data_IF_616521415491
#
_entry.id   IF_616521415491
#
_cell.length_a   1.000
_cell.length_b   1.000
_cell.length_c   1.000
_cell.angle_alpha   90.00
_cell.angle_beta   90.00
_cell.angle_gamma   90.00
#
_symmetry.space_group_name_H-M   'P 1'
#
loop_
_entity.id
_entity.type
_entity.pdbx_description
1 polymer ?
#
# COMPACT_ATOMS: atom_id res chain seq x y z
N UNK A 1 -37.01 32.85 -5.67
CA UNK A 1 -36.47 31.33 -5.99
C UNK A 1 -36.01 32.32 -7.25
N UNK A 2 -35.03 32.32 -7.48
CA UNK A 2 -33.90 31.79 -9.10
C UNK A 2 -33.09 31.34 -8.44
N UNK A 3 -33.36 29.48 -9.35
CA UNK A 3 -32.42 28.35 -9.33
C UNK A 3 -31.26 29.14 -9.39
N UNK A 4 -29.76 27.79 -9.41
CA UNK A 4 -28.84 27.80 -9.83
C UNK A 4 -28.70 28.27 -11.22
N UNK A 5 -28.35 29.48 -11.52
CA UNK A 5 -28.25 29.74 -12.64
C UNK A 5 -26.83 28.99 -13.72
N UNK A 6 -27.56 27.96 -14.47
CA UNK A 6 -26.35 27.11 -15.19
C UNK A 6 -26.07 27.67 -16.18
N UNK A 7 -24.81 28.97 -15.67
CA UNK A 7 -23.64 29.53 -16.60
C UNK A 7 -23.09 28.89 -17.08
N UNK A 8 -23.78 29.00 -18.81
CA UNK A 8 -23.14 28.42 -20.54
C UNK A 8 -21.69 28.57 -20.20
N UNK A 9 -20.94 27.27 -19.82
CA UNK A 9 -19.63 27.50 -20.10
C UNK A 9 -19.38 27.83 -21.25
N UNK A 10 -18.20 28.46 -21.53
CA UNK A 10 -17.48 28.99 -23.21
C UNK A 10 -16.58 27.72 -23.23
N UNK A 11 -16.91 27.09 -24.50
CA UNK A 11 -15.75 25.83 -25.18
C UNK A 11 -14.55 25.95 -24.62
N UNK A 12 -13.62 26.44 -24.04
CA UNK A 12 -12.18 26.62 -23.48
C UNK A 12 -12.83 26.16 -21.84
N UNK A 13 -14.08 26.52 -21.23
CA UNK A 13 -14.40 25.65 -19.93
C UNK A 13 -14.71 24.46 -19.96
N UNK A 14 -15.64 24.55 -20.80
CA UNK A 14 -15.82 22.78 -21.46
C UNK A 14 -14.74 22.00 -21.64
N UNK A 15 -13.55 22.58 -22.64
CA UNK A 15 -12.50 21.59 -22.51
C UNK A 15 -11.56 21.62 -21.34
N UNK A 16 -11.70 22.73 -20.32
CA UNK A 16 -10.71 22.28 -19.12
C UNK A 16 -11.70 21.49 -18.60
N UNK A 17 -13.04 21.74 -17.95
CA UNK A 17 -13.87 20.61 -17.69
C UNK A 17 -13.51 19.19 -17.78
N UNK A 18 -13.67 18.82 -18.77
CA UNK A 18 -13.49 17.52 -19.46
C UNK A 18 -12.37 16.92 -19.04
N UNK A 19 -10.95 17.55 -19.25
CA UNK A 19 -9.66 17.58 -18.48
C UNK A 19 -9.67 16.93 -16.83
N UNK A 20 -10.44 17.94 -16.46
CA UNK A 20 -10.65 17.60 -15.12
C UNK A 20 -10.97 16.52 -14.23
N UNK A 21 -12.67 16.13 -15.44
CA UNK A 21 -13.00 14.94 -14.85
C UNK A 21 -12.27 13.67 -15.49
N UNK A 22 -11.66 13.66 -16.21
CA UNK A 22 -10.33 12.45 -16.61
C UNK A 22 -9.84 12.46 -15.82
N UNK A 23 -8.69 13.36 -15.29
CA UNK A 23 -7.90 13.34 -14.52
C UNK A 23 -8.68 12.99 -12.81
N UNK A 24 -9.96 13.21 -12.74
CA UNK A 24 -10.15 12.75 -11.59
C UNK A 24 -10.74 11.50 -10.99
N UNK A 25 -11.28 10.91 -11.80
CA UNK A 25 -11.53 9.84 -12.87
C UNK A 25 -10.40 8.84 -12.59
N UNK A 26 -9.23 9.31 -13.45
CA UNK A 26 -7.64 8.64 -13.13
C UNK A 26 -6.88 8.49 -11.94
N UNK A 27 -7.28 9.80 -10.90
CA UNK A 27 -6.44 9.81 -9.77
C UNK A 27 -7.44 8.76 -8.86
N UNK A 28 -8.85 8.78 -8.88
CA UNK A 28 -9.54 7.77 -8.14
C UNK A 28 -8.99 6.35 -8.44
N UNK A 29 -8.79 6.35 -9.46
CA UNK A 29 -8.55 4.78 -9.67
C UNK A 29 -7.27 4.47 -9.12
N UNK A 30 -6.26 5.59 -9.93
CA UNK A 30 -5.08 5.28 -8.86
C UNK A 30 -4.87 5.09 -7.76
N UNK A 31 -5.16 5.59 -6.78
CA UNK A 31 -5.62 5.97 -4.84
C UNK A 31 -6.18 4.20 -4.73
N UNK A 32 -7.19 4.16 -5.28
CA UNK A 32 -8.10 2.82 -5.32
C UNK A 32 -7.16 1.62 -5.22
N UNK A 33 -6.22 1.04 -6.43
CA UNK A 33 -5.59 0.54 -6.58
C UNK A 33 -4.72 0.15 -5.61
N UNK A 34 -3.91 1.23 -5.29
CA UNK A 34 -2.74 1.22 -3.86
C UNK A 34 -4.21 1.33 -2.44
N UNK A 35 -4.91 1.37 -2.12
CA UNK A 35 -5.88 0.96 -1.25
C UNK A 35 -6.25 -0.53 -1.36
N UNK A 36 -6.91 -1.12 -2.44
CA UNK A 36 -7.24 -2.33 -2.20
C UNK A 36 -5.93 -3.55 -2.18
N UNK A 37 -4.81 -3.20 -2.25
CA UNK A 37 -3.86 -3.69 -2.55
C UNK A 37 -3.11 -3.69 -1.10
N UNK A 38 -3.45 -2.26 -0.43
CA UNK A 38 -2.73 -2.62 1.17
C UNK A 38 -3.69 -2.81 1.63
N UNK A 39 -4.84 -3.07 1.61
CA UNK A 39 -6.19 -3.96 2.80
C UNK A 39 -6.14 -3.39 4.09
N UNK A 40 -5.41 -3.97 4.53
CA UNK A 40 -5.34 -3.95 6.31
C UNK A 40 -4.49 -3.01 6.66
N UNK A 41 -3.38 -2.46 5.97
CA UNK A 41 -1.92 -2.04 5.98
C UNK A 41 -2.17 -0.12 5.56
N UNK A 42 -3.40 -0.20 4.80
CA UNK A 42 -4.39 1.35 4.58
C UNK A 42 -4.34 1.88 6.09
N UNK A 43 -3.82 2.93 6.42
CA UNK A 43 -4.56 3.80 7.64
C UNK A 43 -5.55 5.03 7.24
N UNK A 44 -6.46 4.09 6.44
CA UNK A 44 -7.64 5.05 5.93
C UNK A 44 -7.72 4.90 4.67
N UNK A 45 -9.29 5.64 4.13
CA UNK A 45 -9.31 5.55 3.20
C UNK A 45 -8.05 6.91 1.93
N UNK A 46 -8.23 6.93 0.34
CA UNK A 46 -7.65 8.22 -0.28
C UNK A 46 -7.84 9.38 0.37
N UNK A 47 -6.48 9.70 0.66
CA UNK A 47 -6.90 11.86 0.64
C UNK A 47 -6.38 11.81 -0.74
N UNK A 48 -7.40 13.19 -1.33
CA UNK A 48 -7.56 13.58 -2.51
C UNK A 48 -7.15 14.68 -2.35
N UNK A 49 -6.06 15.69 -3.19
CA UNK A 49 -6.11 16.93 -3.72
C UNK A 49 -6.96 17.37 -4.28
N UNK A 50 -8.08 18.22 -4.21
CA UNK A 50 -9.27 18.77 -4.94
C UNK A 50 -8.83 19.91 -5.23
N UNK A 51 -9.68 20.30 -6.55
CA UNK A 51 -9.31 21.49 -7.48
C UNK A 51 -11.29 21.94 -7.63
N UNK A 52 -11.21 23.17 -7.86
CA UNK A 52 -12.59 23.53 -8.27
C UNK A 52 -13.06 23.77 -9.35
N UNK A 53 -13.52 23.29 -10.23
CA UNK A 53 -13.56 23.65 -11.93
C UNK A 53 -14.21 24.67 -11.98
N UNK A 54 -14.96 24.93 -13.49
CA UNK A 54 -15.37 26.04 -14.12
C UNK A 54 -16.82 26.41 -13.68
N UNK A 55 -17.79 24.56 -13.26
CA UNK A 55 -19.04 24.59 -13.00
C UNK A 55 -19.11 24.38 -11.61
N UNK A 56 -17.75 24.84 -10.68
CA UNK A 56 -18.04 25.09 -9.26
C UNK A 56 -18.44 23.91 -8.77
N UNK A 57 -18.12 22.51 -9.22
CA UNK A 57 -17.33 21.18 -8.59
C UNK A 57 -16.05 21.38 -8.32
N UNK A 58 -16.14 20.22 -6.99
CA UNK A 58 -14.34 20.02 -7.18
C UNK A 58 -13.98 18.88 -7.39
N UNK A 59 -12.64 18.27 -7.81
CA UNK A 59 -11.77 17.63 -8.80
C UNK A 59 -11.11 17.30 -8.35
N UNK A 60 -10.51 15.66 -8.27
CA UNK A 60 -9.21 14.84 -7.65
C UNK A 60 -7.98 15.60 -8.67
N UNK A 61 -7.31 15.64 -8.47
CA UNK A 61 -5.96 16.52 -9.19
C UNK A 61 -5.01 15.48 -9.10
N UNK A 62 -4.57 15.04 -7.73
CA UNK A 62 -3.85 14.38 -7.28
C UNK A 62 -4.34 13.41 -5.92
N UNK A 63 -3.99 12.44 -5.48
CA UNK A 63 -4.45 12.10 -3.94
C UNK A 63 -2.92 11.21 -3.30
N UNK A 64 -3.54 10.45 -2.18
CA UNK A 64 -2.56 9.09 -1.75
C UNK A 64 -2.90 8.35 -0.73
N UNK A 65 -2.81 7.40 -0.50
CA UNK A 65 -3.19 6.32 0.49
C UNK A 65 -1.97 6.07 1.54
N UNK A 66 -2.69 6.24 2.80
CA UNK A 66 -1.26 6.63 3.34
C UNK A 66 -1.57 4.69 3.93
N UNK A 67 0.13 4.14 4.22
CA UNK A 67 0.22 2.51 4.22
C UNK A 67 1.48 2.57 5.57
N UNK A 68 0.90 1.64 6.15
CA UNK A 68 1.64 1.56 7.64
C UNK A 68 3.09 0.93 7.40
N UNK A 69 4.36 1.51 6.94
CA UNK A 69 5.45 1.06 7.09
C UNK A 69 6.53 0.66 8.10
N UNK A 70 6.07 0.48 9.45
CA UNK A 70 6.43 0.24 10.30
C UNK A 70 6.64 -1.46 10.62
N UNK A 71 7.44 -1.40 11.09
CA UNK A 71 8.70 -3.30 11.10
C UNK A 71 7.29 -3.77 12.27
N UNK A 72 7.23 -5.11 12.33
CA UNK A 72 6.38 -5.97 13.47
C UNK A 72 7.49 -6.42 14.40
N UNK A 73 7.16 -5.28 15.48
CA UNK A 73 8.25 -5.66 17.00
C UNK A 73 8.48 -7.03 17.21
N UNK A 74 9.54 -7.94 17.01
CA UNK A 74 10.32 -9.28 17.87
C UNK A 74 9.62 -10.22 16.92
N UNK A 75 9.04 -10.08 15.69
CA UNK A 75 8.71 -10.53 14.36
C UNK A 75 9.23 -10.56 13.35
N UNK A 76 10.73 -10.94 13.22
CA UNK A 76 11.11 -10.41 11.69
C UNK A 76 10.30 -11.43 10.49
N UNK A 77 9.83 -12.42 10.64
CA UNK A 77 8.59 -12.96 9.64
C UNK A 77 7.94 -12.86 9.24
N UNK A 78 6.92 -11.82 10.47
CA UNK A 78 5.59 -10.65 9.67
C UNK A 78 6.14 -9.57 9.52
N UNK A 79 7.03 -9.50 9.84
CA UNK A 79 7.87 -7.96 8.94
C UNK A 79 8.04 -8.39 7.76
N UNK A 80 8.82 -9.25 7.24
CA UNK A 80 8.54 -9.98 6.03
C UNK A 80 7.31 -9.96 5.25
N UNK A 81 6.80 -10.47 5.51
CA UNK A 81 5.06 -10.26 5.17
C UNK A 81 4.24 -8.98 4.86
N UNK A 82 4.83 -8.13 5.71
CA UNK A 82 4.22 -7.45 5.73
C UNK A 82 4.75 -6.24 4.76
N UNK A 83 6.25 -6.36 4.65
CA UNK A 83 6.88 -5.72 3.65
C UNK A 83 6.79 -6.04 2.25
N UNK A 84 6.28 -7.33 1.99
CA UNK A 84 6.11 -7.81 0.88
C UNK A 84 4.62 -7.18 0.37
N UNK A 85 3.97 -7.00 1.31
CA UNK A 85 2.59 -6.57 0.87
C UNK A 85 2.39 -5.15 1.26
N UNK A 86 3.42 -3.96 1.58
CA UNK A 86 3.55 -2.45 1.26
C UNK A 86 4.13 -2.78 -0.35
N UNK A 87 5.03 -3.27 -0.61
CA UNK A 87 5.60 -3.90 -2.43
C UNK A 87 4.18 -3.48 -2.90
N UNK A 88 3.80 -4.85 -3.03
CA UNK A 88 2.60 -4.52 -3.46
C UNK A 88 1.45 -3.65 -3.63
N UNK A 89 1.35 -3.00 -2.44
CA UNK A 89 0.15 -1.74 -2.12
C UNK A 89 1.16 -0.86 -3.66
N UNK A 90 2.29 -0.39 -3.05
CA UNK A 90 2.72 0.45 -3.70
C UNK A 90 3.10 0.41 -5.14
N UNK A 91 3.27 -0.62 -5.69
CA UNK A 91 3.38 -0.88 -6.91
C UNK A 91 1.85 -1.14 -7.76
N UNK A 92 0.50 -1.01 -6.97
CA UNK A 92 -0.51 -1.56 -7.75
C UNK A 92 -1.24 -1.05 -8.80
N UNK A 93 -0.99 0.47 -8.78
CA UNK A 93 -1.60 1.27 -10.02
C UNK A 93 -0.54 1.02 -11.13
N UNK A 94 -1.12 1.05 -12.53
CA UNK A 94 -0.52 0.66 -13.86
C UNK A 94 0.80 1.53 -14.20
N UNK A 95 0.65 2.81 -13.70
CA UNK A 95 1.54 4.17 -13.47
C UNK A 95 2.04 4.23 -12.25
N UNK A 96 2.79 3.89 -11.02
CA UNK A 96 2.97 4.44 -9.82
C UNK A 96 3.85 5.27 -10.08
N UNK A 97 3.33 6.30 -9.37
CA UNK A 97 4.36 7.88 -9.25
C UNK A 97 5.68 7.67 -8.22
N UNK A 98 6.20 8.40 -8.50
CA UNK A 98 8.05 8.59 -7.83
C UNK A 98 7.73 8.33 -6.21
N UNK A 99 6.93 9.04 -5.72
CA UNK A 99 6.55 8.61 -3.92
C UNK A 99 6.40 6.87 -4.09
N UNK A 100 5.25 6.56 -4.42
CA UNK A 100 4.82 5.35 -4.56
C UNK A 100 6.20 3.93 -4.93
N UNK A 101 7.03 4.38 -5.77
CA UNK A 101 8.57 3.80 -5.70
C UNK A 101 9.38 3.64 -4.78
N UNK A 102 9.15 5.29 -3.83
CA UNK A 102 9.91 5.19 -2.90
C UNK A 102 9.81 4.10 -1.95
N UNK A 103 8.00 4.40 -1.12
CA UNK A 103 7.37 2.98 -0.45
C UNK A 103 8.38 1.75 -0.68
N UNK A 104 7.64 1.46 -2.11
CA UNK A 104 8.20 0.36 -2.60
C UNK A 104 9.61 -0.37 -2.34
N UNK A 105 10.50 0.81 -2.67
CA UNK A 105 12.02 0.49 -2.45
C UNK A 105 11.95 0.57 -0.64
N UNK A 106 11.71 1.42 -0.27
CA UNK A 106 11.34 1.52 1.56
C UNK A 106 11.51 0.04 1.85
N UNK A 107 10.21 -0.53 1.31
CA UNK A 107 9.86 -1.78 2.22
C UNK A 107 10.70 -2.88 1.81
N UNK A 108 11.40 -2.72 0.96
CA UNK A 108 11.91 -3.68 0.44
C UNK A 108 13.68 -4.12 0.97
N UNK A 109 13.79 -2.42 1.44
CA UNK A 109 14.81 -2.58 2.41
C UNK A 109 14.34 -3.24 3.89
N UNK A 110 13.07 -2.99 4.44
CA UNK A 110 12.30 -3.37 5.31
C UNK A 110 12.70 -5.15 5.79
N UNK A 111 12.56 -5.78 4.32
CA UNK A 111 12.21 -7.00 4.31
C UNK A 111 14.14 -7.21 3.99
N UNK A 112 15.08 -7.26 3.57
CA UNK A 112 16.35 -7.34 3.95
C UNK A 112 16.31 -7.49 5.46
N UNK A 113 16.31 -6.09 5.95
CA UNK A 113 16.48 -6.26 7.10
C UNK A 113 16.06 -7.40 7.81
N UNK A 114 14.67 -7.76 7.79
CA UNK A 114 13.76 -8.59 8.97
C UNK A 114 14.37 -10.20 8.18
N UNK A 115 14.43 -10.33 6.91
CA UNK A 115 15.64 -11.75 6.67
C UNK A 115 17.19 -11.58 7.11
N UNK A 116 17.52 -10.59 7.67
CA UNK A 116 19.03 -10.68 8.33
C UNK A 116 19.15 -11.16 9.62
N UNK A 117 17.34 -10.49 10.63
CA UNK A 117 17.12 -11.04 11.41
C UNK A 117 16.96 -12.07 11.83
N UNK A 118 15.88 -12.62 11.25
CA UNK A 118 15.22 -14.19 11.16
C UNK A 118 16.48 -15.16 10.75
N UNK A 119 17.34 -15.03 10.14
CA UNK A 119 18.47 -15.60 10.23
C UNK A 119 19.03 -16.10 11.55
N UNK A 120 19.69 -14.40 12.14
CA UNK A 120 20.16 -14.31 13.47
C UNK A 120 19.14 -15.29 14.34
N UNK A 121 17.66 -15.26 14.52
CA UNK A 121 17.50 -16.15 15.45
C UNK A 121 17.57 -17.13 15.47
N UNK A 122 17.59 -17.47 14.45
CA UNK A 122 17.30 -19.12 13.97
C UNK A 122 18.92 -19.61 14.05
N UNK A 123 20.31 -18.74 14.17
CA UNK A 123 21.54 -19.35 14.52
C UNK A 123 21.38 -19.50 16.09
N UNK A 124 21.10 -18.14 16.62
CA UNK A 124 20.90 -18.42 18.04
C UNK A 124 20.08 -19.11 18.63
N UNK A 125 18.93 -19.49 18.18
CA UNK A 125 18.21 -20.55 18.64
C UNK A 125 18.75 -22.46 19.04
N UNK A 126 19.70 -22.31 17.43
CA UNK A 126 20.21 -23.44 17.36
C UNK A 126 21.40 -23.76 18.17
N UNK A 127 22.18 -22.42 18.28
CA UNK A 127 23.17 -22.84 19.32
C UNK A 127 22.87 -22.84 20.63
N UNK A 128 21.39 -22.26 20.88
CA UNK A 128 21.16 -22.68 22.33
C UNK A 128 20.43 -23.97 22.35
N UNK A 129 19.61 -24.58 21.30
CA UNK A 129 19.73 -26.00 21.75
C UNK A 129 20.96 -26.75 21.56
N UNK A 130 21.81 -26.70 20.88
CA UNK A 130 23.31 -27.82 20.56
C UNK A 130 23.64 -27.12 22.54
N UNK A 131 23.41 -25.87 22.80
CA UNK A 131 24.52 -26.19 24.35
C UNK A 131 23.68 -26.66 25.17
N UNK A 132 22.17 -27.13 25.10
CA UNK A 132 21.45 -27.51 25.58
C UNK A 132 21.23 -28.74 25.90
N UNK A 133 22.15 -29.37 25.15
CA UNK A 133 22.54 -31.19 24.64
C UNK A 133 20.61 -31.62 24.70
N UNK A 134 19.87 -31.03 24.24
CA UNK A 134 18.68 -31.57 23.83
C UNK A 134 18.62 -32.17 22.02
N UNK A 135 18.57 -33.43 22.37
CA UNK A 135 18.16 -33.76 20.79
C UNK A 135 16.65 -33.14 20.33
N UNK A 136 17.05 -32.70 19.10
CA UNK A 136 16.15 -31.97 18.40
C UNK A 136 15.04 -32.55 18.08
N UNK A 137 13.64 -32.77 18.70
CA UNK A 137 12.45 -33.20 17.86
C UNK A 137 12.11 -32.76 16.01
N UNK A 138 12.86 -33.91 15.37
CA UNK A 138 12.77 -33.30 14.11
C UNK A 138 10.56 -34.11 13.80
N UNK A 139 10.19 -32.77 13.96
CA UNK A 139 9.06 -32.97 12.57
C UNK A 139 9.09 -32.27 11.42
N UNK A 140 9.70 -32.13 11.24
CA UNK A 140 9.55 -31.76 8.81
C UNK A 140 8.01 -32.46 8.59
N UNK A 141 7.21 -31.82 8.62
CA UNK A 141 6.16 -31.85 7.42
C UNK A 141 4.98 -33.19 7.50
N UNK A 142 3.99 -32.65 8.24
CA UNK A 142 2.67 -33.68 7.37
C UNK A 142 1.68 -33.31 8.25
N UNK A 143 0.82 -32.03 7.68
CA UNK A 143 -0.54 -32.27 8.09
C UNK A 143 -1.16 -31.04 7.00
N UNK A 144 -1.64 -31.82 6.00
CA UNK A 144 -3.08 -31.49 5.32
C UNK A 144 -4.03 -31.44 6.14
N UNK A 145 -5.29 -31.01 6.21
CA UNK A 145 -6.44 -30.39 6.61
C UNK A 145 -7.10 -29.43 6.01
N UNK A 146 -7.35 -29.02 4.81
CA UNK A 146 -8.77 -29.22 4.77
C UNK A 146 -9.91 -28.94 5.70
N UNK A 147 -10.67 -28.47 5.70
CA UNK A 147 -11.89 -27.74 6.30
C UNK A 147 -11.79 -26.55 6.74
N UNK A 148 -12.52 -25.32 6.45
CA UNK A 148 -14.09 -25.40 6.17
C UNK A 148 -14.50 -24.05 5.22
#
# INVERSE_FOLDING_TARGET
>A
PTGPEQKQLSPEEEAKLAKMKQRDQEVRSHEQAHLRAAGSLARGGPDFDMETGPDNKQYAVGGNVEIDTSKVEGDPQRTIEKARQIQKAALAPADPSSKDRNVAAEARRMELEAQKELKKMEQEQNALYSAAGASQPMEVNSLINVFA
#
